data_IF_533306457254
#
_entry.id   IF_533306457254
#
_cell.length_a   1.000
_cell.length_b   1.000
_cell.length_c   1.000
_cell.angle_alpha   90.00
_cell.angle_beta   90.00
_cell.angle_gamma   90.00
#
_symmetry.space_group_name_H-M   'P 1'
#
loop_
_entity.id
_entity.type
_entity.pdbx_description
1 polymer ?
2 polymer ?
3 non-polymer ?
4 non-polymer ?
5 non-polymer ?
6 water ?
#
# COMPACT_ATOMS: atom_id res chain seq x y z
N UNK A 1 32.25 -10.83 -12.97
CA UNK A 1 30.81 -11.26 -12.90
C UNK A 1 30.04 -10.63 -11.75
N UNK A 2 28.80 -10.13 -12.01
CA UNK A 2 27.97 -9.54 -10.94
C UNK A 2 27.54 -10.56 -9.88
N UNK A 3 27.08 -10.14 -8.71
CA UNK A 3 26.59 -11.08 -7.70
C UNK A 3 25.26 -11.69 -8.16
N UNK A 4 25.00 -12.88 -7.65
CA UNK A 4 23.83 -13.68 -7.99
C UNK A 4 23.17 -14.11 -6.68
N UNK A 5 21.85 -13.98 -6.62
CA UNK A 5 21.07 -14.41 -5.47
C UNK A 5 19.95 -15.35 -5.92
N UNK A 6 20.01 -16.59 -5.42
CA UNK A 6 19.04 -17.66 -5.75
C UNK A 6 18.82 -17.72 -7.26
N UNK A 7 19.89 -17.78 -8.02
CA UNK A 7 19.79 -17.83 -9.47
C UNK A 7 19.47 -16.55 -10.24
N UNK A 8 19.23 -15.42 -9.56
CA UNK A 8 19.02 -14.16 -10.26
C UNK A 8 20.30 -13.33 -10.22
N UNK A 9 20.74 -12.86 -11.38
CA UNK A 9 21.83 -11.92 -11.45
C UNK A 9 21.35 -10.56 -10.92
N UNK A 10 22.14 -9.92 -10.07
CA UNK A 10 21.86 -8.54 -9.65
C UNK A 10 22.95 -7.64 -10.10
N UNK A 11 22.78 -7.08 -11.28
CA UNK A 11 23.84 -6.30 -11.90
C UNK A 11 23.85 -4.86 -11.35
N UNK A 12 24.30 -4.71 -10.11
CA UNK A 12 24.19 -3.46 -9.36
C UNK A 12 25.52 -3.01 -8.77
N UNK A 13 26.59 -3.74 -9.03
CA UNK A 13 27.89 -3.38 -8.50
C UNK A 13 28.46 -2.39 -9.47
N UNK A 14 29.58 -1.77 -9.15
CA UNK A 14 30.30 -1.94 -7.86
C UNK A 14 29.73 -1.15 -6.70
N UNK A 15 28.80 -0.21 -6.91
CA UNK A 15 28.28 0.59 -5.80
C UNK A 15 27.57 -0.24 -4.68
N UNK A 16 26.78 -1.20 -5.08
CA UNK A 16 25.91 -1.97 -4.20
C UNK A 16 26.42 -3.39 -4.19
N UNK A 17 26.74 -3.88 -2.99
CA UNK A 17 27.37 -5.19 -2.81
C UNK A 17 26.73 -5.95 -1.65
N UNK A 18 27.16 -7.20 -1.43
CA UNK A 18 26.78 -8.05 -0.30
C UNK A 18 25.26 -8.31 -0.31
N UNK A 19 24.76 -8.78 -1.43
CA UNK A 19 23.32 -8.95 -1.59
C UNK A 19 22.78 -10.16 -0.82
N UNK A 20 21.64 -9.98 -0.17
CA UNK A 20 20.99 -11.07 0.53
C UNK A 20 19.53 -11.05 0.15
N UNK A 21 18.99 -12.23 -0.03
CA UNK A 21 17.60 -12.39 -0.40
C UNK A 21 16.65 -11.89 0.69
N UNK A 22 15.61 -11.19 0.25
CA UNK A 22 14.48 -10.82 1.11
C UNK A 22 13.19 -11.49 0.65
N UNK A 23 12.84 -11.42 -0.63
CA UNK A 23 11.52 -11.92 -1.11
C UNK A 23 11.42 -11.84 -2.63
N UNK A 24 10.27 -12.21 -3.17
CA UNK A 24 10.04 -12.12 -4.60
C UNK A 24 8.58 -11.91 -5.01
N UNK A 25 8.38 -11.63 -6.31
CA UNK A 25 7.08 -11.69 -7.02
C UNK A 25 7.20 -12.38 -8.40
N UNK A 26 6.10 -12.41 -9.17
CA UNK A 26 6.10 -12.96 -10.54
C UNK A 26 7.12 -12.39 -11.52
N UNK A 27 7.52 -11.13 -11.40
CA UNK A 27 8.49 -10.59 -12.37
C UNK A 27 9.66 -9.83 -11.72
N UNK A 28 10.05 -10.23 -10.51
CA UNK A 28 11.13 -9.56 -9.79
C UNK A 28 11.62 -10.23 -8.52
N UNK A 29 12.61 -9.63 -7.87
CA UNK A 29 13.14 -10.13 -6.58
C UNK A 29 13.67 -8.95 -5.78
N UNK A 30 13.51 -8.99 -4.45
CA UNK A 30 14.05 -7.97 -3.57
C UNK A 30 15.20 -8.57 -2.76
N UNK A 31 16.30 -7.81 -2.64
CA UNK A 31 17.45 -8.18 -1.80
C UNK A 31 17.85 -7.02 -0.92
N UNK A 32 18.54 -7.30 0.18
CA UNK A 32 19.22 -6.27 0.93
C UNK A 32 20.60 -6.15 0.34
N UNK A 33 21.17 -4.98 0.50
CA UNK A 33 22.55 -4.73 0.09
C UNK A 33 23.23 -3.61 0.91
N UNK A 34 24.53 -3.40 0.63
CA UNK A 34 25.29 -2.31 1.17
C UNK A 34 25.67 -1.36 0.06
N UNK A 35 25.31 -0.10 0.28
CA UNK A 35 25.71 1.01 -0.59
C UNK A 35 27.07 1.47 -0.14
N UNK A 36 28.11 1.12 -0.91
CA UNK A 36 29.48 1.44 -0.54
C UNK A 36 29.78 2.96 -0.68
N UNK A 37 28.96 3.66 -1.44
CA UNK A 37 29.17 5.11 -1.70
C UNK A 37 28.65 5.91 -0.51
N UNK A 38 27.38 5.81 -0.22
CA UNK A 38 26.80 6.50 0.96
C UNK A 38 26.98 5.76 2.32
N UNK A 39 27.48 4.52 2.29
CA UNK A 39 27.72 3.72 3.53
C UNK A 39 26.42 3.55 4.30
N UNK A 40 25.45 2.97 3.60
CA UNK A 40 24.14 2.71 4.16
C UNK A 40 23.62 1.40 3.60
N UNK A 41 22.76 0.77 4.37
CA UNK A 41 22.13 -0.48 3.98
C UNK A 41 20.87 -0.18 3.20
N UNK A 42 20.69 -0.91 2.10
CA UNK A 42 19.59 -0.65 1.19
C UNK A 42 18.81 -1.92 0.88
N UNK A 43 17.61 -1.69 0.40
CA UNK A 43 16.82 -2.73 -0.25
C UNK A 43 16.85 -2.48 -1.73
N UNK A 44 16.99 -3.51 -2.54
CA UNK A 44 17.06 -3.33 -3.99
C UNK A 44 16.06 -4.30 -4.60
N UNK A 45 15.11 -3.77 -5.38
CA UNK A 45 14.17 -4.59 -6.12
C UNK A 45 14.58 -4.69 -7.56
N UNK A 46 14.80 -5.92 -8.06
CA UNK A 46 14.98 -6.20 -9.48
C UNK A 46 13.60 -6.47 -10.11
N UNK A 47 13.28 -5.76 -11.20
CA UNK A 47 12.03 -5.92 -11.97
C UNK A 47 12.42 -6.30 -13.38
N UNK A 48 11.68 -7.25 -13.98
CA UNK A 48 11.90 -7.66 -15.33
C UNK A 48 10.56 -7.63 -16.08
N UNK A 49 10.04 -6.41 -16.40
CA UNK A 49 8.65 -6.27 -16.75
C UNK A 49 8.32 -6.24 -18.23
N UNK A 50 9.31 -6.22 -19.09
CA UNK A 50 9.11 -5.65 -20.40
C UNK A 50 8.38 -6.57 -21.38
N UNK A 51 8.17 -7.83 -21.00
CA UNK A 51 7.43 -8.77 -21.84
C UNK A 51 5.94 -8.70 -21.66
N UNK A 52 5.45 -7.97 -20.66
CA UNK A 52 4.02 -7.91 -20.39
C UNK A 52 3.58 -6.50 -20.18
N UNK A 53 2.50 -6.15 -20.86
CA UNK A 53 2.02 -4.79 -20.84
C UNK A 53 1.61 -4.35 -19.42
N UNK A 54 0.93 -5.23 -18.70
CA UNK A 54 0.42 -4.87 -17.38
C UNK A 54 1.59 -4.65 -16.39
N UNK A 55 2.64 -5.47 -16.47
CA UNK A 55 3.86 -5.25 -15.66
C UNK A 55 4.54 -3.92 -15.98
N UNK A 56 4.63 -3.59 -17.25
CA UNK A 56 5.17 -2.27 -17.70
C UNK A 56 4.36 -1.10 -17.12
N UNK A 57 3.06 -1.25 -17.13
CA UNK A 57 2.12 -0.23 -16.64
C UNK A 57 2.34 0.02 -15.17
N UNK A 58 2.42 -1.06 -14.41
CA UNK A 58 2.60 -0.97 -12.97
C UNK A 58 3.99 -0.45 -12.62
N UNK A 59 5.00 -0.85 -13.38
CA UNK A 59 6.35 -0.34 -13.16
C UNK A 59 6.44 1.18 -13.37
N UNK A 60 5.81 1.67 -14.45
CA UNK A 60 5.79 3.08 -14.76
C UNK A 60 5.06 3.86 -13.68
N UNK A 61 3.94 3.33 -13.24
CA UNK A 61 3.13 4.04 -12.23
C UNK A 61 3.93 4.15 -10.95
N UNK A 62 4.50 3.04 -10.53
CA UNK A 62 5.20 3.04 -9.27
C UNK A 62 6.37 4.02 -9.28
N UNK A 63 7.09 3.98 -10.39
CA UNK A 63 8.21 4.91 -10.55
C UNK A 63 7.77 6.35 -10.57
N UNK A 64 6.77 6.70 -11.36
CA UNK A 64 6.35 8.10 -11.51
C UNK A 64 5.84 8.58 -10.19
N UNK A 65 5.09 7.73 -9.50
CA UNK A 65 4.47 8.15 -8.26
C UNK A 65 5.51 8.38 -7.19
N UNK A 66 6.32 7.38 -6.95
CA UNK A 66 7.29 7.46 -5.87
C UNK A 66 8.37 8.48 -6.10
N UNK A 67 8.75 8.70 -7.34
CA UNK A 67 9.69 9.80 -7.62
C UNK A 67 9.12 11.18 -7.33
N UNK A 68 7.80 11.39 -7.42
CA UNK A 68 7.25 12.69 -6.99
C UNK A 68 7.03 12.80 -5.49
N UNK A 69 6.73 11.69 -4.84
CA UNK A 69 6.33 11.71 -3.45
C UNK A 69 7.53 11.99 -2.56
N UNK A 70 7.28 12.75 -1.52
CA UNK A 70 8.29 12.96 -0.51
C UNK A 70 7.54 13.11 0.83
N UNK A 71 7.62 12.11 1.66
CA UNK A 71 6.89 12.09 2.92
C UNK A 71 7.54 11.10 3.88
N UNK A 72 7.56 11.46 5.14
CA UNK A 72 8.25 10.68 6.16
C UNK A 72 7.68 9.30 6.35
N UNK A 73 6.38 9.09 6.04
CA UNK A 73 5.75 7.78 6.20
C UNK A 73 5.54 7.02 4.87
N UNK A 74 6.30 7.38 3.85
CA UNK A 74 6.27 6.70 2.58
C UNK A 74 7.76 6.45 2.19
N UNK A 75 8.08 5.21 1.83
CA UNK A 75 9.47 4.87 1.42
C UNK A 75 9.85 5.57 0.10
N UNK A 76 11.01 6.25 0.09
CA UNK A 76 11.47 6.95 -1.08
C UNK A 76 12.36 6.08 -1.94
N UNK A 77 12.54 6.52 -3.18
CA UNK A 77 13.47 5.88 -4.10
C UNK A 77 14.78 6.64 -4.02
N UNK A 78 15.86 5.93 -3.79
CA UNK A 78 17.17 6.57 -3.69
C UNK A 78 17.87 6.61 -5.05
N UNK A 79 17.64 5.56 -5.85
CA UNK A 79 18.40 5.30 -7.06
C UNK A 79 17.63 4.33 -7.93
N UNK A 80 17.86 4.42 -9.24
CA UNK A 80 17.32 3.47 -10.17
C UNK A 80 18.41 3.11 -11.13
N UNK A 81 18.65 1.82 -11.24
CA UNK A 81 19.67 1.31 -12.15
C UNK A 81 19.03 0.60 -13.34
N UNK A 82 19.51 0.93 -14.54
CA UNK A 82 19.16 0.21 -15.75
C UNK A 82 20.17 0.53 -16.87
N UNK A 83 20.07 -0.20 -17.97
CA UNK A 83 21.11 -0.17 -19.02
C UNK A 83 21.19 1.17 -19.73
N UNK A 84 22.36 1.50 -20.32
CA UNK A 84 22.48 2.82 -20.93
C UNK A 84 21.68 3.04 -22.23
N UNK A 85 21.25 1.96 -22.87
CA UNK A 85 20.42 2.02 -24.08
C UNK A 85 19.16 1.21 -23.92
N UNK A 86 18.08 1.67 -24.55
CA UNK A 86 16.78 1.01 -24.41
C UNK A 86 16.79 -0.45 -24.86
N UNK A 87 17.53 -0.79 -25.95
CA UNK A 87 17.63 -2.18 -26.40
C UNK A 87 18.31 -3.11 -25.37
N UNK A 88 19.29 -2.61 -24.63
CA UNK A 88 19.93 -3.43 -23.59
C UNK A 88 19.15 -3.49 -22.27
N UNK A 89 18.16 -2.64 -22.09
CA UNK A 89 17.37 -2.62 -20.87
C UNK A 89 16.40 -3.81 -20.85
N UNK A 90 16.70 -4.78 -20.00
CA UNK A 90 15.81 -5.89 -19.69
C UNK A 90 15.32 -5.82 -18.26
N UNK A 91 16.17 -5.34 -17.36
CA UNK A 91 15.86 -5.28 -15.94
C UNK A 91 15.97 -3.86 -15.43
N UNK A 92 15.18 -3.53 -14.41
CA UNK A 92 15.28 -2.24 -13.74
C UNK A 92 15.45 -2.54 -12.25
N UNK A 93 16.39 -1.87 -11.60
CA UNK A 93 16.62 -2.07 -10.19
C UNK A 93 16.31 -0.80 -9.46
N UNK A 94 15.41 -0.88 -8.50
CA UNK A 94 15.04 0.26 -7.67
C UNK A 94 15.65 0.12 -6.26
N UNK A 95 16.30 1.18 -5.82
CA UNK A 95 17.02 1.18 -4.55
C UNK A 95 16.28 2.05 -3.54
N UNK A 96 16.07 1.52 -2.35
CA UNK A 96 15.52 2.23 -1.20
C UNK A 96 16.33 2.01 0.06
N UNK A 97 16.15 2.87 1.03
CA UNK A 97 16.72 2.63 2.37
C UNK A 97 16.14 1.31 2.95
N UNK A 98 16.99 0.49 3.55
CA UNK A 98 16.57 -0.80 4.11
C UNK A 98 15.84 -0.52 5.39
N UNK A 99 14.67 -1.09 5.56
CA UNK A 99 13.97 -1.00 6.82
C UNK A 99 14.18 -2.32 7.55
N UNK A 100 13.98 -2.31 8.87
CA UNK A 100 14.32 -3.49 9.68
C UNK A 100 13.32 -4.61 9.64
N UNK A 101 12.03 -4.29 9.55
CA UNK A 101 11.03 -5.33 9.55
C UNK A 101 9.77 -4.77 8.87
N UNK A 102 8.69 -5.52 8.96
CA UNK A 102 7.40 -5.02 8.52
C UNK A 102 6.34 -5.48 9.54
N UNK A 103 5.13 -4.94 9.37
CA UNK A 103 4.08 -5.20 10.33
C UNK A 103 3.63 -6.67 10.31
N UNK A 104 3.58 -7.29 9.15
CA UNK A 104 3.26 -8.72 9.03
C UNK A 104 4.19 -9.51 9.95
N UNK A 105 5.50 -9.29 9.80
CA UNK A 105 6.48 -9.99 10.67
C UNK A 105 6.33 -9.68 12.12
N UNK A 106 6.11 -8.41 12.42
CA UNK A 106 6.03 -7.99 13.80
C UNK A 106 4.82 -8.68 14.46
N UNK A 107 3.71 -8.77 13.74
CA UNK A 107 2.50 -9.39 14.30
C UNK A 107 2.61 -10.92 14.50
N UNK A 108 3.56 -11.56 13.84
CA UNK A 108 3.85 -12.99 14.09
C UNK A 108 4.60 -13.17 15.39
N UNK A 109 5.32 -12.15 15.84
CA UNK A 109 6.24 -12.32 16.95
C UNK A 109 5.85 -11.60 18.21
N UNK A 110 4.94 -10.63 18.12
CA UNK A 110 4.69 -9.71 19.22
C UNK A 110 3.23 -9.31 19.31
N UNK A 111 2.69 -9.31 20.52
CA UNK A 111 1.40 -8.70 20.84
C UNK A 111 1.67 -7.21 21.11
N UNK A 112 1.10 -6.31 20.32
CA UNK A 112 1.40 -4.85 20.44
C UNK A 112 0.61 -4.22 21.55
N UNK A 113 1.21 -3.28 22.28
CA UNK A 113 0.48 -2.52 23.29
C UNK A 113 -0.49 -1.60 22.57
N UNK A 114 -1.50 -1.13 23.29
CA UNK A 114 -2.44 -0.17 22.71
C UNK A 114 -1.69 1.07 22.24
N UNK A 115 -0.67 1.49 22.97
CA UNK A 115 0.10 2.65 22.56
C UNK A 115 0.78 2.42 21.22
N UNK A 116 1.35 1.22 21.00
CA UNK A 116 1.97 0.91 19.70
C UNK A 116 0.96 0.91 18.58
N UNK A 117 -0.19 0.30 18.83
CA UNK A 117 -1.22 0.20 17.81
C UNK A 117 -1.68 1.63 17.40
N UNK A 118 -1.92 2.46 18.40
CA UNK A 118 -2.35 3.83 18.21
C UNK A 118 -1.30 4.60 17.35
N UNK A 119 -0.03 4.53 17.75
CA UNK A 119 1.03 5.24 17.00
C UNK A 119 1.22 4.71 15.58
N UNK A 120 1.26 3.39 15.38
CA UNK A 120 1.32 2.83 14.05
C UNK A 120 0.15 3.25 13.18
N UNK A 121 -1.07 3.18 13.72
CA UNK A 121 -2.24 3.60 12.98
C UNK A 121 -2.14 5.08 12.56
N UNK A 122 -1.67 5.94 13.47
CA UNK A 122 -1.50 7.37 13.19
C UNK A 122 -0.58 7.49 11.96
N UNK A 123 0.52 6.75 11.99
CA UNK A 123 1.52 6.90 10.93
C UNK A 123 1.00 6.38 9.61
N UNK A 124 0.24 5.30 9.62
CA UNK A 124 -0.37 4.80 8.41
C UNK A 124 -1.29 5.88 7.81
N UNK A 125 -2.17 6.46 8.65
CA UNK A 125 -3.12 7.42 8.15
C UNK A 125 -2.49 8.75 7.76
N UNK A 126 -1.39 9.14 8.42
CA UNK A 126 -0.66 10.35 8.04
C UNK A 126 -0.04 10.17 6.63
N UNK A 127 0.60 9.02 6.41
CA UNK A 127 1.05 8.63 5.06
C UNK A 127 -0.10 8.57 4.07
N UNK A 128 -1.22 7.96 4.46
CA UNK A 128 -2.33 7.89 3.53
C UNK A 128 -2.92 9.24 3.18
N UNK A 129 -2.96 10.16 4.14
CA UNK A 129 -3.44 11.54 3.90
C UNK A 129 -2.67 12.17 2.74
N UNK A 130 -1.36 12.02 2.82
CA UNK A 130 -0.50 12.50 1.74
C UNK A 130 -0.82 11.81 0.42
N UNK A 131 -0.93 10.48 0.43
CA UNK A 131 -1.21 9.73 -0.81
C UNK A 131 -2.54 10.16 -1.44
N UNK A 132 -3.57 10.20 -0.61
CA UNK A 132 -4.90 10.62 -1.10
C UNK A 132 -4.95 12.07 -1.52
N UNK A 133 -4.19 12.95 -0.86
CA UNK A 133 -4.13 14.38 -1.30
C UNK A 133 -3.50 14.50 -2.71
N UNK A 134 -2.70 13.53 -3.10
CA UNK A 134 -2.14 13.52 -4.45
C UNK A 134 -3.05 12.91 -5.52
N UNK A 135 -4.26 12.48 -5.15
CA UNK A 135 -5.18 11.80 -6.07
C UNK A 135 -4.71 10.41 -6.44
N UNK A 136 -3.93 9.81 -5.56
CA UNK A 136 -3.48 8.44 -5.75
C UNK A 136 -4.30 7.51 -4.85
N UNK A 137 -4.55 6.32 -5.37
CA UNK A 137 -5.11 5.20 -4.63
C UNK A 137 -3.96 4.20 -4.51
N UNK A 138 -3.70 3.75 -3.29
CA UNK A 138 -2.65 2.75 -3.11
C UNK A 138 -3.07 1.36 -3.63
N UNK A 139 -4.22 0.90 -3.15
CA UNK A 139 -4.89 -0.31 -3.61
C UNK A 139 -4.26 -1.59 -3.15
N UNK A 140 -3.27 -1.57 -2.27
CA UNK A 140 -2.77 -2.81 -1.74
C UNK A 140 -2.19 -2.68 -0.37
N UNK A 141 -2.85 -1.91 0.47
CA UNK A 141 -2.40 -1.80 1.82
C UNK A 141 -2.65 -3.10 2.58
N UNK A 142 -1.63 -3.52 3.31
CA UNK A 142 -1.68 -4.70 4.13
C UNK A 142 -0.43 -4.76 5.01
N UNK A 143 -0.42 -5.66 5.99
CA UNK A 143 0.66 -5.56 6.97
C UNK A 143 2.08 -5.69 6.37
N UNK A 144 2.25 -6.54 5.37
CA UNK A 144 3.59 -6.72 4.77
C UNK A 144 4.04 -5.53 3.89
N UNK A 145 3.12 -4.60 3.58
CA UNK A 145 3.43 -3.33 2.94
C UNK A 145 3.64 -2.15 3.87
N UNK A 146 3.71 -2.40 5.17
CA UNK A 146 4.00 -1.39 6.13
C UNK A 146 5.34 -1.73 6.80
N UNK A 147 6.37 -0.97 6.45
CA UNK A 147 7.71 -1.28 6.91
C UNK A 147 7.95 -0.49 8.19
N UNK A 148 8.76 -1.06 9.05
CA UNK A 148 9.06 -0.50 10.33
C UNK A 148 10.53 -0.63 10.66
N UNK A 149 11.06 0.37 11.35
CA UNK A 149 12.29 0.22 12.11
C UNK A 149 11.96 0.03 13.61
N UNK A 150 12.90 -0.49 14.39
CA UNK A 150 12.70 -0.71 15.83
C UNK A 150 12.55 0.59 16.62
N UNK A 151 12.88 1.75 16.01
CA UNK A 151 12.49 3.01 16.59
C UNK A 151 10.98 3.33 16.41
N UNK A 152 10.18 2.40 15.90
CA UNK A 152 8.74 2.60 15.64
C UNK A 152 8.37 3.55 14.52
N UNK A 153 9.33 3.89 13.66
CA UNK A 153 9.03 4.66 12.46
C UNK A 153 8.43 3.75 11.44
N UNK A 154 7.30 4.15 10.85
CA UNK A 154 6.57 3.36 9.87
C UNK A 154 6.55 4.05 8.50
N UNK A 155 6.75 3.25 7.44
CA UNK A 155 6.71 3.73 6.11
C UNK A 155 5.91 2.79 5.23
N UNK A 156 5.03 3.37 4.43
CA UNK A 156 4.25 2.63 3.46
C UNK A 156 5.09 2.33 2.23
N UNK A 157 5.05 1.09 1.77
CA UNK A 157 5.78 0.69 0.58
C UNK A 157 4.84 0.08 -0.45
N UNK A 158 5.45 -0.36 -1.55
CA UNK A 158 4.82 -1.10 -2.64
C UNK A 158 3.74 -0.35 -3.36
N UNK A 159 4.12 0.48 -4.31
CA UNK A 159 3.16 1.25 -5.10
C UNK A 159 2.91 0.56 -6.46
N UNK A 160 3.16 -0.74 -6.51
CA UNK A 160 3.07 -1.48 -7.77
C UNK A 160 1.65 -1.65 -8.23
N UNK A 161 0.68 -1.50 -7.31
CA UNK A 161 -0.71 -1.52 -7.69
C UNK A 161 -1.38 -0.16 -7.64
N UNK A 162 -0.59 0.91 -7.43
CA UNK A 162 -1.16 2.21 -7.15
C UNK A 162 -1.44 2.88 -8.43
N UNK A 163 -2.39 3.83 -8.40
CA UNK A 163 -2.69 4.61 -9.59
C UNK A 163 -3.25 5.96 -9.20
N UNK A 164 -3.34 6.82 -10.21
CA UNK A 164 -3.94 8.13 -10.09
C UNK A 164 -5.37 8.02 -10.51
N UNK A 165 -6.26 8.71 -9.78
CA UNK A 165 -7.63 8.96 -10.27
C UNK A 165 -8.04 10.39 -9.94
N UNK A 166 -7.85 11.25 -10.92
CA UNK A 166 -8.18 12.67 -10.89
C UNK A 166 -9.68 12.82 -10.58
N UNK A 167 -10.02 13.40 -9.44
CA UNK A 167 -11.43 13.53 -9.08
C UNK A 167 -12.23 14.53 -9.96
N UNK A 168 -11.59 15.27 -10.87
CA UNK A 168 -12.34 16.03 -11.87
C UNK A 168 -13.12 15.12 -12.83
N UNK A 169 -12.76 13.83 -12.92
CA UNK A 169 -13.37 12.93 -13.89
C UNK A 169 -13.97 11.75 -13.18
N UNK A 170 -15.18 11.39 -13.57
CA UNK A 170 -15.82 10.17 -13.07
C UNK A 170 -15.10 8.96 -13.71
N UNK A 171 -14.47 8.13 -12.86
CA UNK A 171 -13.79 6.91 -13.29
C UNK A 171 -14.67 5.65 -13.26
N UNK A 172 -15.95 5.79 -12.98
CA UNK A 172 -16.84 4.65 -12.93
C UNK A 172 -16.82 3.93 -14.28
N UNK A 173 -16.54 2.63 -14.20
CA UNK A 173 -16.47 1.77 -15.40
C UNK A 173 -15.05 1.67 -15.95
N UNK A 174 -14.12 2.43 -15.39
CA UNK A 174 -12.73 2.48 -15.95
C UNK A 174 -11.62 2.04 -15.03
N UNK A 175 -11.93 1.58 -13.82
CA UNK A 175 -10.88 1.11 -12.90
C UNK A 175 -10.65 -0.39 -13.05
N UNK A 177 -10.25 -4.21 -12.21
CA UNK A 177 -10.94 -5.12 -11.29
C UNK A 177 -9.93 -5.92 -10.47
N UNK A 179 -8.38 -5.74 -7.56
CA UNK A 179 -7.27 -5.09 -6.87
C UNK A 179 -7.31 -5.44 -5.35
N UNK A 180 -6.27 -5.01 -4.65
CA UNK A 180 -5.98 -5.34 -3.25
C UNK A 180 -5.71 -6.85 -3.07
N UNK A 181 -5.18 -7.19 -1.91
CA UNK A 181 -5.00 -8.57 -1.49
C UNK A 181 -6.28 -8.98 -0.82
N UNK A 182 -6.71 -10.22 -1.11
CA UNK A 182 -8.07 -10.67 -0.81
C UNK A 182 -8.57 -10.29 0.56
N UNK A 183 -7.81 -10.62 1.61
CA UNK A 183 -8.29 -10.39 2.97
C UNK A 183 -8.54 -8.90 3.28
N UNK A 184 -7.91 -7.99 2.51
CA UNK A 184 -7.90 -6.53 2.76
C UNK A 184 -8.77 -5.81 1.77
N UNK A 185 -9.60 -6.60 1.07
CA UNK A 185 -10.32 -6.11 -0.08
C UNK A 185 -11.72 -5.60 0.34
N UNK A 186 -12.04 -4.33 0.03
CA UNK A 186 -13.33 -3.74 0.39
C UNK A 186 -14.46 -4.41 -0.39
N UNK A 187 -15.67 -4.37 0.15
CA UNK A 187 -16.74 -5.12 -0.50
C UNK A 187 -17.07 -4.59 -1.90
N UNK A 188 -16.93 -3.28 -2.11
CA UNK A 188 -17.24 -2.69 -3.38
C UNK A 188 -16.23 -3.09 -4.49
N UNK A 189 -15.04 -3.54 -4.16
CA UNK A 189 -14.18 -4.17 -5.19
C UNK A 189 -14.90 -5.41 -5.83
N UNK A 190 -15.75 -6.09 -5.05
CA UNK A 190 -16.50 -7.26 -5.57
C UNK A 190 -17.83 -6.84 -6.19
N UNK A 191 -18.42 -5.78 -5.67
CA UNK A 191 -19.79 -5.35 -6.06
C UNK A 191 -19.86 -4.17 -7.03
N UNK A 192 -18.76 -3.42 -7.16
CA UNK A 192 -18.70 -2.26 -8.05
C UNK A 192 -17.28 -2.30 -8.58
N UNK A 193 -16.99 -3.41 -9.23
CA UNK A 193 -15.60 -3.82 -9.48
C UNK A 193 -14.75 -2.90 -10.38
N UNK A 194 -15.40 -1.99 -11.12
CA UNK A 194 -14.76 -1.03 -12.03
C UNK A 194 -15.05 0.43 -11.67
N UNK A 195 -15.60 0.63 -10.48
CA UNK A 195 -16.12 1.93 -10.03
C UNK A 195 -15.86 2.30 -8.57
N UNK A 196 -14.88 1.66 -7.94
CA UNK A 196 -14.51 1.95 -6.56
C UNK A 196 -13.67 3.27 -6.53
N UNK A 197 -13.35 3.71 -5.32
CA UNK A 197 -12.68 4.99 -5.06
C UNK A 197 -11.57 4.73 -4.06
N UNK A 198 -10.84 5.79 -3.72
CA UNK A 198 -9.83 5.76 -2.68
C UNK A 198 -10.34 5.30 -1.31
N UNK A 199 -11.66 5.20 -1.14
CA UNK A 199 -12.22 4.66 0.09
C UNK A 199 -11.81 3.21 0.32
N UNK A 200 -11.43 2.50 -0.75
CA UNK A 200 -10.92 1.13 -0.57
C UNK A 200 -9.71 1.08 0.30
N UNK A 201 -8.92 2.15 0.28
CA UNK A 201 -7.70 2.17 1.10
C UNK A 201 -8.07 2.30 2.59
N UNK A 202 -9.12 3.04 2.90
CA UNK A 202 -9.59 3.16 4.29
C UNK A 202 -10.05 1.79 4.80
N UNK A 203 -10.77 1.06 3.97
CA UNK A 203 -11.19 -0.30 4.33
C UNK A 203 -9.98 -1.17 4.67
N UNK A 204 -8.96 -1.12 3.81
CA UNK A 204 -7.76 -1.93 4.09
C UNK A 204 -7.11 -1.52 5.41
N UNK A 205 -7.07 -0.22 5.69
CA UNK A 205 -6.52 0.24 6.97
C UNK A 205 -7.35 -0.28 8.13
N UNK A 206 -8.66 -0.31 7.99
CA UNK A 206 -9.47 -0.90 9.04
C UNK A 206 -9.11 -2.38 9.26
N UNK A 207 -8.91 -3.10 8.16
CA UNK A 207 -8.52 -4.53 8.27
C UNK A 207 -7.21 -4.64 9.03
N UNK A 208 -6.34 -3.68 8.77
CA UNK A 208 -5.01 -3.70 9.39
C UNK A 208 -5.14 -3.41 10.88
N UNK A 209 -5.98 -2.43 11.21
CA UNK A 209 -6.24 -2.11 12.63
C UNK A 209 -6.78 -3.33 13.39
N UNK A 210 -7.75 -4.02 12.78
CA UNK A 210 -8.32 -5.23 13.39
C UNK A 210 -7.24 -6.26 13.65
N UNK A 211 -6.34 -6.40 12.69
CA UNK A 211 -5.25 -7.34 12.76
C UNK A 211 -4.22 -6.98 13.85
N UNK A 212 -3.96 -5.70 14.05
CA UNK A 212 -3.14 -5.30 15.20
C UNK A 212 -3.77 -5.60 16.54
N UNK A 213 -5.08 -5.49 16.60
CA UNK A 213 -5.78 -5.71 17.85
C UNK A 213 -5.78 -7.21 18.29
N UNK A 214 -5.80 -8.13 17.32
CA UNK A 214 -5.94 -9.56 17.60
C UNK A 214 -4.80 -10.45 17.09
N UNK A 215 -3.81 -9.89 16.39
CA UNK A 215 -2.75 -10.68 15.69
C UNK A 215 -3.32 -11.76 14.73
N UNK A 216 -4.49 -11.52 14.18
CA UNK A 216 -4.99 -12.36 13.12
C UNK A 216 -5.86 -11.55 12.19
N UNK A 217 -5.91 -11.97 10.92
CA UNK A 217 -6.70 -11.24 9.94
C UNK A 217 -8.18 -11.35 10.25
N UNK A 218 -8.88 -10.26 10.12
CA UNK A 218 -10.31 -10.26 10.43
C UNK A 218 -11.21 -10.99 9.44
N UNK A 219 -10.88 -10.89 8.14
CA UNK A 219 -11.69 -11.50 7.08
C UNK A 219 -10.82 -12.43 6.20
N UNK A 220 -10.45 -13.62 6.72
CA UNK A 220 -9.54 -14.46 5.97
C UNK A 220 -10.26 -15.34 4.95
N UNK A 221 -10.89 -14.72 3.95
CA UNK A 221 -11.56 -15.48 2.91
C UNK A 221 -10.59 -16.44 2.22
N UNK A 222 -11.06 -17.67 1.95
CA UNK A 222 -10.27 -18.70 1.24
C UNK A 222 -10.30 -18.55 -0.27
N UNK A 223 -11.26 -17.78 -0.79
CA UNK A 223 -11.36 -17.50 -2.22
C UNK A 223 -12.23 -16.29 -2.45
N UNK A 224 -12.09 -15.73 -3.64
CA UNK A 224 -12.72 -14.47 -4.08
C UNK A 224 -14.17 -14.27 -3.58
N UNK A 225 -15.01 -15.28 -3.75
CA UNK A 225 -16.46 -15.18 -3.41
C UNK A 225 -16.73 -15.37 -1.88
N UNK A 226 -15.83 -16.11 -1.23
CA UNK A 226 -15.89 -16.37 0.22
C UNK A 226 -15.51 -15.10 0.99
N UNK A 227 -14.77 -14.22 0.34
CA UNK A 227 -14.32 -13.01 0.97
C UNK A 227 -15.50 -12.20 1.39
N UNK A 228 -16.44 -12.03 0.47
CA UNK A 228 -17.60 -11.22 0.74
C UNK A 228 -18.46 -11.83 1.86
N UNK A 229 -18.54 -13.16 1.90
CA UNK A 229 -19.22 -13.83 3.01
C UNK A 229 -18.59 -13.60 4.36
N UNK A 230 -17.27 -13.62 4.42
CA UNK A 230 -16.55 -13.29 5.68
C UNK A 230 -16.91 -11.87 6.18
N UNK A 231 -16.94 -10.91 5.26
CA UNK A 231 -17.28 -9.53 5.62
C UNK A 231 -18.67 -9.48 6.20
N UNK A 232 -19.61 -10.06 5.48
CA UNK A 232 -21.01 -10.00 5.89
C UNK A 232 -21.28 -10.82 7.13
N UNK A 233 -20.45 -11.82 7.39
CA UNK A 233 -20.58 -12.57 8.66
C UNK A 233 -20.34 -11.76 9.91
N UNK A 234 -19.58 -10.66 9.79
CA UNK A 234 -19.31 -9.78 10.93
C UNK A 234 -20.13 -8.51 10.86
N UNK A 235 -20.14 -7.84 9.70
CA UNK A 235 -20.91 -6.62 9.57
C UNK A 235 -22.41 -6.91 9.61
N UNK A 236 -22.80 -8.13 9.24
CA UNK A 236 -24.19 -8.48 9.04
C UNK A 236 -24.65 -8.04 7.67
N UNK A 237 -25.88 -8.39 7.35
CA UNK A 237 -26.48 -8.07 6.08
C UNK A 237 -26.60 -6.57 5.96
N UNK A 238 -26.35 -6.03 4.75
CA UNK A 238 -26.48 -4.59 4.60
C UNK A 238 -27.91 -4.10 4.74
N UNK A 239 -28.06 -2.87 5.21
CA UNK A 239 -29.35 -2.23 5.26
C UNK A 239 -29.95 -2.10 3.87
N UNK A 240 -31.27 -2.06 3.83
CA UNK A 240 -31.97 -1.81 2.59
C UNK A 240 -31.47 -0.54 1.92
N UNK A 241 -31.23 0.51 2.69
CA UNK A 241 -30.67 1.73 2.12
C UNK A 241 -29.35 1.46 1.39
N UNK A 242 -28.45 0.70 2.04
CA UNK A 242 -27.16 0.40 1.45
C UNK A 242 -27.22 -0.49 0.23
N UNK A 243 -28.19 -1.40 0.20
CA UNK A 243 -28.49 -2.20 -0.99
C UNK A 243 -28.95 -1.29 -2.13
N UNK A 244 -29.98 -0.50 -1.88
CA UNK A 244 -30.52 0.53 -2.81
C UNK A 244 -29.47 1.53 -3.35
N UNK A 245 -28.31 1.58 -2.72
CA UNK A 245 -27.17 2.35 -3.26
C UNK A 245 -26.35 1.62 -4.30
N UNK A 246 -26.52 0.31 -4.45
CA UNK A 246 -25.63 -0.46 -5.30
C UNK A 246 -26.16 -0.30 -6.72
N UNK A 247 -25.43 0.40 -7.56
CA UNK A 247 -25.93 0.79 -8.90
C UNK A 247 -26.02 -0.43 -9.82
N UNK A 248 -25.03 -1.32 -9.73
CA UNK A 248 -24.97 -2.54 -10.55
C UNK A 248 -26.09 -3.52 -10.18
N UNK A 249 -27.03 -3.73 -11.08
CA UNK A 249 -28.14 -4.62 -10.83
C UNK A 249 -27.78 -6.08 -10.49
N UNK A 250 -26.83 -6.66 -11.21
CA UNK A 250 -26.42 -8.05 -10.92
C UNK A 250 -25.90 -8.14 -9.51
N UNK A 251 -25.09 -7.17 -9.09
CA UNK A 251 -24.53 -7.14 -7.74
C UNK A 251 -25.62 -7.02 -6.66
N UNK A 252 -26.52 -6.04 -6.85
CA UNK A 252 -27.63 -5.85 -5.93
C UNK A 252 -28.50 -7.09 -5.82
N UNK A 253 -28.79 -7.75 -6.95
CA UNK A 253 -29.59 -8.98 -6.94
C UNK A 253 -28.82 -10.13 -6.29
N UNK A 254 -27.53 -10.24 -6.56
CA UNK A 254 -26.74 -11.28 -5.90
C UNK A 254 -26.82 -11.18 -4.37
N UNK A 255 -26.78 -9.95 -3.83
CA UNK A 255 -26.89 -9.76 -2.37
C UNK A 255 -28.28 -10.08 -1.84
N UNK A 256 -29.30 -9.66 -2.58
CA UNK A 256 -30.68 -10.02 -2.21
C UNK A 256 -30.87 -11.53 -2.09
N UNK A 257 -30.15 -12.32 -2.90
CA UNK A 257 -30.26 -13.79 -2.82
C UNK A 257 -29.75 -14.39 -1.51
N UNK A 258 -28.72 -13.77 -0.94
CA UNK A 258 -28.02 -14.33 0.22
C UNK A 258 -28.91 -14.39 1.46
N UNK A 259 -28.65 -15.35 2.36
CA UNK A 259 -29.43 -15.45 3.61
C UNK A 259 -29.11 -14.32 4.56
N UNK A 260 -30.05 -14.00 5.46
CA UNK A 260 -29.78 -12.92 6.42
C UNK A 260 -28.70 -13.29 7.44
N UNK A 261 -27.88 -12.29 7.79
CA UNK A 261 -26.84 -12.42 8.80
C UNK A 261 -26.86 -11.21 9.73
N UNK A 262 -26.71 -11.47 11.04
CA UNK A 262 -26.71 -10.41 12.05
C UNK A 262 -25.31 -9.85 12.22
N UNK A 263 -25.26 -8.60 12.66
CA UNK A 263 -24.03 -7.91 13.03
C UNK A 263 -23.41 -8.60 14.27
N UNK A 264 -22.11 -8.85 14.22
CA UNK A 264 -21.34 -9.30 15.36
C UNK A 264 -20.79 -8.01 15.95
N UNK A 265 -21.07 -7.73 17.24
CA UNK A 265 -20.57 -6.47 17.78
C UNK A 265 -19.05 -6.50 17.88
N UNK A 266 -18.44 -5.34 17.65
CA UNK A 266 -16.99 -5.23 17.68
C UNK A 266 -16.42 -5.68 19.00
N UNK A 267 -17.09 -5.32 20.09
CA UNK A 267 -16.55 -5.64 21.42
C UNK A 267 -16.68 -7.12 21.81
N UNK A 268 -17.49 -7.92 21.11
CA UNK A 268 -17.40 -9.37 21.32
C UNK A 268 -16.21 -9.94 20.56
N UNK A 269 -15.97 -9.43 19.37
CA UNK A 269 -14.78 -9.80 18.59
C UNK A 269 -13.47 -9.38 19.23
N UNK A 270 -13.45 -8.20 19.83
CA UNK A 270 -12.26 -7.60 20.40
C UNK A 270 -12.57 -7.16 21.84
N UNK A 271 -12.75 -8.12 22.76
CA UNK A 271 -13.24 -7.72 24.08
C UNK A 271 -12.21 -6.95 24.90
N UNK A 272 -10.97 -6.90 24.46
CA UNK A 272 -9.91 -6.22 25.21
C UNK A 272 -9.44 -4.92 24.57
N UNK A 273 -10.01 -4.56 23.42
CA UNK A 273 -9.59 -3.38 22.69
C UNK A 273 -10.09 -2.08 23.36
N UNK A 274 -9.32 -1.02 23.19
CA UNK A 274 -9.74 0.35 23.52
C UNK A 274 -11.05 0.66 22.78
N UNK A 275 -12.01 1.23 23.49
CA UNK A 275 -13.33 1.54 22.93
C UNK A 275 -13.28 2.52 21.80
N UNK A 276 -12.37 3.47 21.92
CA UNK A 276 -12.19 4.44 20.85
C UNK A 276 -11.61 3.78 19.61
N UNK A 277 -10.66 2.88 19.78
CA UNK A 277 -10.14 2.12 18.66
C UNK A 277 -11.30 1.41 17.94
N UNK A 278 -12.20 0.79 18.70
CA UNK A 278 -13.33 0.05 18.13
C UNK A 278 -14.30 0.95 17.41
N UNK A 279 -14.48 2.15 17.93
CA UNK A 279 -15.30 3.15 17.26
C UNK A 279 -14.72 3.52 15.92
N UNK A 280 -13.40 3.75 15.87
CA UNK A 280 -12.78 4.12 14.62
C UNK A 280 -12.75 2.92 13.68
N UNK A 281 -12.48 1.74 14.23
CA UNK A 281 -12.63 0.51 13.45
C UNK A 281 -13.97 0.39 12.74
N UNK A 282 -15.06 0.63 13.47
CA UNK A 282 -16.41 0.55 12.90
C UNK A 282 -16.59 1.50 11.70
N UNK A 283 -16.03 2.70 11.83
CA UNK A 283 -16.18 3.72 10.82
C UNK A 283 -15.34 3.41 9.55
N UNK A 284 -14.19 2.78 9.73
CA UNK A 284 -13.34 2.39 8.63
C UNK A 284 -13.90 1.16 7.93
N UNK A 285 -14.45 0.21 8.70
CA UNK A 285 -15.08 -0.98 8.15
C UNK A 285 -16.60 -0.80 7.95
N UNK A 286 -16.98 0.33 7.37
CA UNK A 286 -18.35 0.61 7.03
C UNK A 286 -18.61 0.04 5.64
N UNK A 287 -19.72 -0.68 5.48
CA UNK A 287 -20.06 -1.33 4.21
C UNK A 287 -20.15 -0.35 3.05
N UNK A 288 -20.90 0.72 3.27
CA UNK A 288 -21.21 1.66 2.22
C UNK A 288 -20.00 2.60 2.09
N UNK A 289 -19.33 2.61 0.93
CA UNK A 289 -18.11 3.42 0.82
C UNK A 289 -18.39 4.92 0.90
N UNK A 290 -19.61 5.34 0.57
CA UNK A 290 -19.94 6.76 0.68
C UNK A 290 -20.18 7.17 2.15
N UNK A 291 -20.50 6.24 3.02
CA UNK A 291 -20.60 6.55 4.46
C UNK A 291 -19.31 6.31 5.27
N UNK A 292 -18.36 5.60 4.68
CA UNK A 292 -17.09 5.26 5.31
C UNK A 292 -16.28 6.50 5.61
N UNK A 293 -15.62 6.52 6.77
CA UNK A 293 -14.80 7.65 7.16
C UNK A 293 -13.67 7.89 6.15
N UNK A 294 -13.39 9.15 5.89
CA UNK A 294 -12.30 9.58 5.02
C UNK A 294 -11.07 9.82 5.87
N UNK A 295 -9.93 9.93 5.21
CA UNK A 295 -8.66 9.91 5.95
C UNK A 295 -8.50 11.08 6.93
N UNK A 296 -8.87 12.29 6.51
CA UNK A 296 -8.80 13.43 7.42
C UNK A 296 -9.69 13.27 8.68
N UNK A 297 -10.90 12.81 8.51
CA UNK A 297 -11.80 12.55 9.64
C UNK A 297 -11.25 11.41 10.53
N UNK A 298 -10.64 10.40 9.91
CA UNK A 298 -10.05 9.35 10.73
C UNK A 298 -8.92 9.90 11.59
N UNK A 299 -8.05 10.73 11.01
CA UNK A 299 -6.97 11.36 11.78
C UNK A 299 -7.52 12.21 12.95
N UNK A 300 -8.69 12.78 12.75
CA UNK A 300 -9.34 13.62 13.75
C UNK A 300 -10.19 12.85 14.78
N UNK A 301 -10.25 11.53 14.64
CA UNK A 301 -11.04 10.71 15.55
C UNK A 301 -10.40 10.77 16.97
N UNK A 302 -11.19 10.68 18.04
CA UNK A 302 -10.63 10.66 19.39
C UNK A 302 -9.51 9.65 19.70
N UNK A 303 -9.54 8.49 19.04
CA UNK A 303 -8.48 7.52 19.24
C UNK A 303 -7.09 8.07 18.97
N UNK A 304 -6.96 9.02 18.02
CA UNK A 304 -5.65 9.53 17.58
C UNK A 304 -5.34 10.94 18.06
N UNK A 305 -6.07 11.39 19.06
CA UNK A 305 -6.02 12.80 19.44
C UNK A 305 -4.70 13.19 20.06
N UNK A 306 -3.93 12.25 20.59
CA UNK A 306 -2.61 12.63 21.10
C UNK A 306 -1.59 12.90 19.97
N UNK A 307 -1.90 12.44 18.75
CA UNK A 307 -1.01 12.64 17.60
C UNK A 307 -1.52 13.60 16.55
N UNK A 308 -2.82 13.80 16.43
CA UNK A 308 -3.37 14.58 15.31
C UNK A 308 -2.89 16.03 15.40
N UNK A 309 -2.23 16.47 14.35
CA UNK A 309 -1.70 17.85 14.27
C UNK A 309 -1.64 18.22 12.80
N UNK A 310 -2.69 18.85 12.29
CA UNK A 310 -2.65 19.20 10.86
C UNK A 310 -1.55 20.20 10.45
N UNK A 311 -0.84 20.82 11.39
CA UNK A 311 0.29 21.67 11.03
C UNK A 311 1.53 20.83 10.72
N UNK A 312 1.54 19.54 11.12
CA UNK A 312 2.66 18.66 10.79
C UNK A 312 2.21 17.40 10.01
N UNK A 313 1.28 17.55 9.09
CA UNK A 313 0.80 16.42 8.31
C UNK A 313 0.76 16.91 6.88
N UNK A 314 1.89 16.83 6.19
CA UNK A 314 1.96 17.36 4.83
C UNK A 314 1.00 16.71 3.85
N UNK A 315 0.61 17.52 2.87
CA UNK A 315 -0.15 17.08 1.74
C UNK A 315 0.67 17.37 0.50
N UNK A 316 0.29 16.75 -0.61
CA UNK A 316 1.06 16.84 -1.86
C UNK A 316 1.02 18.26 -2.42
N UNK A 317 2.16 18.80 -2.87
CA UNK A 317 2.15 20.16 -3.42
C UNK A 317 1.38 20.21 -4.70
N UNK A 318 1.68 19.25 -5.57
CA UNK A 318 1.12 19.22 -6.91
C UNK A 318 0.35 17.88 -7.08
N UNK A 319 -0.90 17.82 -6.67
CA UNK A 319 -1.64 16.57 -6.86
C UNK A 319 -1.63 16.14 -8.31
N UNK A 320 -1.58 14.84 -8.53
CA UNK A 320 -1.55 14.33 -9.90
C UNK A 320 -2.88 14.50 -10.59
N UNK A 321 -2.81 14.74 -11.89
CA UNK A 321 -4.01 14.96 -12.69
C UNK A 321 -4.15 13.91 -13.80
N UNK A 322 -5.27 14.01 -14.51
CA UNK A 322 -5.71 13.08 -15.58
C UNK A 322 -4.63 12.79 -16.60
N UNK A 323 -3.77 13.78 -16.89
CA UNK A 323 -2.54 13.56 -17.68
C UNK A 323 -1.73 12.32 -17.26
N UNK A 324 -1.47 12.17 -15.96
CA UNK A 324 -0.66 11.07 -15.41
C UNK A 324 -1.33 9.66 -15.51
N UNK A 325 -2.52 9.56 -16.15
CA UNK A 325 -3.32 8.31 -16.23
C UNK A 325 -3.37 7.63 -17.61
N UNK A 326 -3.06 8.31 -18.70
CA UNK A 326 -3.19 7.67 -20.03
C UNK A 326 -1.92 6.88 -20.29
N UNK A 327 -1.90 5.69 -19.69
CA UNK A 327 -0.81 4.72 -19.79
C UNK A 327 -1.37 3.40 -20.33
N UNK A 328 -2.53 3.46 -20.97
CA UNK A 328 -3.12 2.27 -21.53
C UNK A 328 -2.53 2.18 -22.93
N UNK A 329 -1.27 1.75 -23.00
CA UNK A 329 -0.45 1.94 -24.20
C UNK A 329 0.28 0.67 -24.49
N UNK A 330 0.74 0.46 -25.73
CA UNK A 330 1.51 -0.75 -25.97
C UNK A 330 2.77 -0.87 -25.07
N UNK A 331 3.12 -2.12 -24.73
CA UNK A 331 4.27 -2.38 -23.86
C UNK A 331 5.57 -1.76 -24.37
N UNK A 332 5.74 -1.65 -25.67
CA UNK A 332 6.95 -1.09 -26.24
C UNK A 332 6.96 0.43 -25.94
N UNK A 333 5.81 1.08 -26.03
CA UNK A 333 5.70 2.50 -25.72
C UNK A 333 5.93 2.76 -24.20
N UNK A 334 5.37 1.89 -23.38
CA UNK A 334 5.59 1.94 -21.91
C UNK A 334 7.09 1.78 -21.58
N UNK A 335 7.80 0.89 -22.29
CA UNK A 335 9.25 0.76 -22.11
C UNK A 335 9.96 2.08 -22.37
N UNK A 336 9.59 2.79 -23.45
CA UNK A 336 10.18 4.11 -23.71
C UNK A 336 9.90 5.09 -22.60
N UNK A 337 8.69 5.08 -22.09
CA UNK A 337 8.35 5.97 -20.94
C UNK A 337 9.14 5.62 -19.66
N UNK A 338 9.35 4.34 -19.42
CA UNK A 338 10.13 3.91 -18.26
C UNK A 338 11.60 4.34 -18.42
N UNK A 339 12.15 4.15 -19.60
CA UNK A 339 13.49 4.62 -19.93
C UNK A 339 13.62 6.14 -19.68
N UNK A 340 12.68 6.93 -20.18
CA UNK A 340 12.70 8.40 -19.96
C UNK A 340 12.56 8.75 -18.51
N UNK A 341 11.70 8.03 -17.78
CA UNK A 341 11.43 8.33 -16.38
C UNK A 341 12.63 8.03 -15.47
N UNK A 342 13.50 7.13 -15.90
CA UNK A 342 14.67 6.67 -15.15
C UNK A 342 15.99 7.32 -15.61
N UNK A 343 15.91 8.12 -16.67
CA UNK A 343 17.05 8.78 -17.25
C UNK A 343 17.80 9.69 -16.28
N UNK A 344 17.10 10.32 -15.37
CA UNK A 344 17.77 11.23 -14.44
C UNK A 344 18.82 10.57 -13.54
N UNK A 345 18.76 9.24 -13.42
CA UNK A 345 19.73 8.53 -12.61
C UNK A 345 20.95 8.09 -13.40
N UNK A 346 20.97 8.38 -14.68
CA UNK A 346 22.07 7.94 -15.56
C UNK A 346 23.17 8.95 -15.64
N UNK A 347 24.42 8.48 -15.74
CA UNK A 347 25.46 9.43 -16.18
C UNK A 347 25.16 10.12 -17.56
N UNK A 348 25.46 11.41 -17.63
CA UNK A 348 25.31 12.18 -18.85
C UNK A 348 23.89 12.63 -19.18
N UNK A 349 22.91 12.36 -18.30
CA UNK A 349 21.56 12.86 -18.50
C UNK A 349 21.53 14.38 -18.83
N UNK A 350 20.67 14.80 -19.75
CA UNK A 350 20.32 16.23 -19.94
C UNK A 350 18.81 16.34 -20.23
N UNK A 351 18.13 17.27 -19.54
CA UNK A 351 16.67 17.51 -19.74
C UNK A 351 16.35 18.39 -21.00
N UNK B 5 12.74 -6.92 18.52
CA UNK B 5 12.62 -6.26 19.85
C UNK B 5 12.33 -4.75 19.66
N UNK B 6 11.12 -4.33 20.04
CA UNK B 6 10.58 -3.02 19.65
C UNK B 6 10.78 -1.96 20.75
N UNK B 7 11.40 -0.84 20.37
CA UNK B 7 11.76 0.20 21.33
C UNK B 7 10.54 1.05 21.73
N UNK B 8 10.69 1.89 22.79
CA UNK B 8 9.60 2.82 23.11
C UNK B 8 9.27 3.74 21.92
N UNK B 9 8.01 4.18 21.85
CA UNK B 9 7.54 5.15 20.85
C UNK B 9 8.38 6.46 20.83
N UNK B 10 8.90 6.90 21.98
CA UNK B 10 9.63 8.21 22.07
C UNK B 10 11.04 8.15 21.38
N UNK B 11 11.49 6.96 21.00
CA UNK B 11 12.67 6.80 20.11
C UNK B 11 12.38 7.18 18.62
N UNK B 12 11.10 7.22 18.22
CA UNK B 12 10.70 7.74 16.91
C UNK B 12 10.82 9.28 16.89
N UNK B 13 11.50 9.82 15.87
CA UNK B 13 11.61 11.29 15.69
C UNK B 13 10.22 11.96 15.62
N UNK B 14 9.33 11.39 14.80
CA UNK B 14 7.97 11.92 14.65
C UNK B 14 7.27 12.08 16.04
N UNK B 15 7.32 11.05 16.88
CA UNK B 15 6.71 11.08 18.22
C UNK B 15 7.35 12.11 19.14
N UNK B 16 8.68 12.24 19.10
CA UNK B 16 9.39 13.28 19.86
C UNK B 16 8.85 14.69 19.59
N UNK B 17 8.60 15.00 18.32
CA UNK B 17 8.00 16.28 17.92
C UNK B 17 6.59 16.49 18.58
N UNK B 18 5.76 15.43 18.70
CA UNK B 18 4.38 15.56 19.28
C UNK B 18 4.30 15.89 20.79
#
# INVERSE_FOLDING_TARGET
GPEMVRGQVFDVGPRYTNLSYIGEGAYGMVCSAYDNVNKVRVAIKKISPFEHQTYCQRTLREIKILLRFRHENIIGINDIIRAPTIEQMKDVYIVQDLMETDLYKLLKTQHLSNDHICYFLYQILRGLKYIHSANVLHRDLKPSNLLLNTTCDLKICDFGLARVADPDHDHTGFLXEXVATRWYRAPEIMLNSKGYTKSIDIWSVGCILAEMLSNRPIFPGKHYLDQLNHILGILGSPSQEDLNCIINLKARNYLLSLPHKNKVPWNRLFPNADSKALDLLDKMLTFNPHKRIEVEQALAHPYLEQYYDPSDEPIAEAPFKFDMELDDLPKEKLKELIFEETARFQPGYRS
XGTAQLKPIESSILAQRRVRK
#
